data_IF_262990620260
#
_entry.id   IF_262990620260
#
_cell.length_a   1.000
_cell.length_b   1.000
_cell.length_c   1.000
_cell.angle_alpha   90.00
_cell.angle_beta   90.00
_cell.angle_gamma   90.00
#
_symmetry.space_group_name_H-M   'P 1'
#
loop_
_entity.id
_entity.type
_entity.pdbx_description
1 polymer ?
#
# COMPACT_ATOMS: atom_id res chain seq x y z
N UNK A 1 22.40 11.38 -7.87
CA UNK A 1 21.80 10.02 -7.90
C UNK A 1 20.54 10.65 -7.21
N UNK A 2 19.15 10.85 -7.05
CA UNK A 2 18.16 10.84 -6.23
C UNK A 2 17.50 10.11 -5.87
N UNK A 3 17.59 8.99 -4.90
CA UNK A 3 16.81 8.38 -4.31
C UNK A 3 15.29 9.18 -3.41
N UNK A 4 14.37 8.38 -3.70
CA UNK A 4 13.12 8.68 -3.48
C UNK A 4 12.74 7.51 -2.62
N UNK A 5 12.12 8.11 -1.29
CA UNK A 5 11.77 7.39 -0.11
C UNK A 5 10.17 8.25 -0.17
N UNK A 6 9.35 6.83 0.45
CA UNK A 6 7.86 7.38 0.28
C UNK A 6 7.14 6.87 1.73
N UNK A 7 7.28 7.30 2.60
CA UNK A 7 6.50 6.25 3.62
C UNK A 7 4.73 7.38 3.94
N UNK A 8 4.10 6.36 3.97
CA UNK A 8 2.61 6.74 4.07
C UNK A 8 2.14 5.48 5.59
N UNK A 9 1.53 6.61 6.62
CA UNK A 9 1.86 6.23 7.64
C UNK A 9 -0.10 5.41 7.60
N UNK A 10 -0.68 4.82 7.93
CA UNK A 10 -1.63 4.50 7.96
C UNK A 10 -2.27 4.04 9.57
N UNK A 11 -3.27 3.93 9.98
CA UNK A 11 -4.48 3.49 11.29
C UNK A 11 -4.47 1.84 10.92
N UNK A 12 -3.59 0.92 12.15
CA UNK A 12 -4.02 -0.67 11.68
C UNK A 12 -5.10 -0.90 13.01
N UNK A 13 -5.34 -2.19 12.84
CA UNK A 13 -6.11 -2.58 13.68
C UNK A 13 -5.47 -2.85 15.61
N UNK A 14 -6.05 -2.73 16.50
CA UNK A 14 -5.66 -2.22 17.87
C UNK A 14 -4.82 -1.17 17.54
N UNK A 15 -5.04 0.08 17.25
CA UNK A 15 -4.46 1.30 17.47
C UNK A 15 -3.03 1.30 17.08
N UNK A 16 -2.26 0.54 16.44
CA UNK A 16 -1.29 0.84 15.79
C UNK A 16 -1.29 1.94 14.63
N UNK A 17 0.22 2.42 14.51
CA UNK A 17 0.19 2.55 13.04
C UNK A 17 0.87 2.20 12.24
N UNK A 18 0.62 1.49 11.39
CA UNK A 18 1.36 0.90 10.73
C UNK A 18 1.90 1.72 9.34
N UNK A 19 2.86 1.01 8.40
CA UNK A 19 3.52 1.80 7.57
C UNK A 19 3.69 1.33 6.13
N UNK A 20 3.60 1.95 4.87
CA UNK A 20 3.80 1.63 3.85
C UNK A 20 4.94 2.36 3.43
N UNK A 21 6.09 1.45 2.86
CA UNK A 21 7.12 2.35 2.77
C UNK A 21 7.36 1.97 1.05
N UNK A 22 7.84 2.75 0.42
CA UNK A 22 8.33 2.99 -1.19
C UNK A 22 9.84 3.87 -1.37
N UNK A 23 10.74 2.29 -2.01
CA UNK A 23 12.11 3.18 -2.12
C UNK A 23 12.23 2.58 -3.18
N UNK A 24 12.49 3.45 -4.06
CA UNK A 24 13.19 3.96 -5.47
C UNK A 24 14.55 4.42 -5.76
N UNK A 25 15.47 3.06 -5.97
CA UNK A 25 16.51 2.99 -6.45
C UNK A 25 16.82 3.31 -7.86
N UNK A 26 17.05 4.72 -8.38
CA UNK A 26 17.32 4.63 -9.32
C UNK A 26 18.92 4.66 -9.95
N UNK A 27 19.29 3.25 -10.25
CA UNK A 27 20.20 2.97 -11.04
C UNK A 27 20.82 3.36 -11.96
N UNK A 28 21.87 3.50 -12.54
CA UNK A 28 22.57 4.45 -12.88
C UNK A 28 22.17 3.84 -14.65
N UNK A 29 21.98 4.61 -15.56
CA UNK A 29 20.93 4.62 -17.04
C UNK A 29 21.07 3.04 -17.60
N UNK A 30 21.62 2.12 -17.10
CA UNK A 30 21.29 0.79 -18.01
C UNK A 30 20.48 -0.16 -16.88
N UNK A 31 20.09 0.77 -15.84
CA UNK A 31 18.60 -0.87 -14.92
C UNK A 31 17.47 0.05 -15.17
N UNK A 32 17.00 -0.64 -15.47
CA UNK A 32 14.95 -0.71 -15.18
C UNK A 32 15.13 -0.38 -13.90
N UNK A 33 14.43 0.94 -13.62
CA UNK A 33 13.87 1.49 -12.24
C UNK A 33 13.18 0.62 -11.64
N UNK A 34 14.09 -0.04 -10.39
CA UNK A 34 13.03 -0.94 -9.64
C UNK A 34 12.53 -0.11 -7.99
N UNK A 35 11.11 0.15 -8.03
CA UNK A 35 10.96 0.06 -6.73
C UNK A 35 10.62 -1.10 -5.35
N UNK A 36 10.81 -0.83 -4.12
CA UNK A 36 10.91 -1.84 -3.35
C UNK A 36 9.68 -1.07 -2.01
N UNK A 37 8.35 -1.53 -2.07
CA UNK A 37 7.12 -1.93 -1.72
C UNK A 37 7.33 -2.70 -0.49
N UNK A 38 7.23 -2.07 0.82
CA UNK A 38 7.14 -2.82 1.75
C UNK A 38 5.79 -2.11 2.95
N UNK A 39 5.29 -3.21 3.74
CA UNK A 39 4.08 -3.22 5.29
C UNK A 39 4.63 -3.59 6.01
N UNK A 40 4.84 -2.31 6.91
CA UNK A 40 4.87 -2.85 8.43
C UNK A 40 3.48 -2.67 9.20
N UNK A 41 2.89 -3.45 9.73
CA UNK A 41 1.62 -3.40 10.30
C UNK A 41 1.41 -2.61 11.77
N UNK A 42 3.04 -2.34 12.07
CA UNK A 42 2.93 -1.52 13.76
C UNK A 42 3.71 -2.98 14.56
N UNK A 43 4.15 -2.15 15.61
CA UNK A 43 4.84 -3.24 17.21
C UNK A 43 3.45 -3.99 17.34
N UNK A 44 3.96 -5.79 17.49
CA UNK A 44 2.71 -6.44 18.19
C UNK A 44 1.99 -7.04 16.82
N UNK A 45 2.03 -6.65 16.01
CA UNK A 45 1.66 -7.41 14.04
C UNK A 45 2.47 -8.57 14.21
N UNK A 46 2.59 -10.01 14.19
CA UNK A 46 3.05 -11.05 13.99
C UNK A 46 3.33 -10.99 12.54
N UNK A 47 4.29 -10.72 12.00
CA UNK A 47 4.65 -10.64 10.31
C UNK A 47 6.31 -9.88 10.00
N UNK A 48 6.57 -10.65 9.17
CA UNK A 48 7.77 -10.04 8.82
C UNK A 48 7.47 -8.90 7.56
N UNK A 49 8.34 -8.19 7.54
CA UNK A 49 7.71 -7.16 6.47
C UNK A 49 7.77 -7.67 4.62
N UNK A 50 6.93 -7.74 4.08
CA UNK A 50 6.40 -8.66 2.87
C UNK A 50 7.31 -6.95 1.90
N UNK A 51 8.48 -7.60 0.89
CA UNK A 51 8.91 -6.77 0.16
C UNK A 51 8.82 -7.50 -0.85
N UNK A 52 8.35 -6.94 -1.98
CA UNK A 52 8.04 -6.91 -3.08
C UNK A 52 8.92 -5.34 -4.59
N UNK A 53 9.31 -6.00 -5.28
CA UNK A 53 10.45 -5.32 -6.56
C UNK A 53 9.20 -5.31 -7.64
N UNK A 54 8.99 -3.73 -7.72
CA UNK A 54 8.27 -3.49 -9.00
C UNK A 54 8.47 -2.33 -9.68
N UNK A 55 8.34 -2.40 -11.08
CA UNK A 55 8.35 -1.09 -11.59
C UNK A 55 7.48 -0.11 -11.60
N UNK A 56 7.09 0.79 -12.29
CA UNK A 56 6.48 2.05 -11.99
C UNK A 56 5.02 2.02 -12.88
N UNK A 57 4.75 0.86 -13.99
CA UNK A 57 3.64 0.48 -14.31
C UNK A 57 3.00 -0.32 -13.01
N UNK A 58 3.62 -1.52 -12.85
CA UNK A 58 3.26 -2.38 -11.60
C UNK A 58 2.66 -1.64 -10.79
N UNK A 59 3.57 -0.84 -10.29
CA UNK A 59 2.77 0.26 -8.96
C UNK A 59 2.03 1.16 -9.67
N UNK A 60 1.73 1.52 -10.12
CA UNK A 60 0.27 2.17 -10.81
C UNK A 60 -1.21 1.36 -10.80
N UNK A 61 -0.72 0.11 -11.26
CA UNK A 61 -1.92 -1.44 -11.29
C UNK A 61 -1.85 -1.51 -9.91
N UNK A 62 -0.94 -1.44 -9.07
CA UNK A 62 -1.14 -1.97 -7.33
C UNK A 62 -1.95 -0.87 -7.16
N UNK A 63 -1.93 0.32 -7.62
CA UNK A 63 -2.45 1.43 -7.00
C UNK A 63 -4.03 1.45 -6.91
N UNK A 64 -3.99 1.72 -8.36
CA UNK A 64 -5.75 1.27 -9.04
C UNK A 64 -6.60 0.39 -8.27
N UNK A 65 -6.09 -1.10 -8.75
CA UNK A 65 -6.24 -2.12 -7.42
C UNK A 65 -6.60 -1.84 -6.57
N UNK A 66 -5.95 -0.83 -5.71
CA UNK A 66 -6.39 -1.23 -4.30
C UNK A 66 -7.43 -0.15 -4.08
N UNK A 67 -7.54 1.22 -4.91
CA UNK A 67 -8.33 1.76 -4.97
C UNK A 67 -10.08 1.16 -5.70
N UNK A 68 -10.11 0.33 -6.56
CA UNK A 68 -11.24 -0.27 -6.50
C UNK A 68 -11.66 -1.03 -5.66
N UNK A 69 -10.64 -1.54 -4.83
CA UNK A 69 -11.09 -2.35 -3.41
C UNK A 69 -11.88 -1.74 -2.56
N UNK A 70 -11.56 -0.30 -2.70
CA UNK A 70 -11.83 0.42 -1.08
C UNK A 70 -13.39 0.70 -1.58
N UNK A 71 -13.42 1.40 -3.05
CA UNK A 71 -14.86 1.44 -4.07
C UNK A 71 -15.66 0.44 -3.29
N UNK A 72 -15.62 -0.82 -4.01
CA UNK A 72 -16.13 -2.08 -3.63
C UNK A 72 -16.60 -2.49 -2.07
N UNK A 73 -15.61 -2.19 -1.13
CA UNK A 73 -16.25 -1.98 0.18
C UNK A 73 -16.81 -0.98 0.38
N UNK A 74 -16.77 0.51 0.22
CA UNK A 74 -17.76 1.22 0.71
C UNK A 74 -19.37 1.18 -0.46
N UNK A 75 -18.87 0.55 -1.34
CA UNK A 75 -20.59 0.24 -1.74
C UNK A 75 -20.89 -0.72 -1.36
N UNK A 76 -20.26 -1.59 -0.67
CA UNK A 76 -20.96 -3.20 0.31
C UNK A 76 -21.55 -2.45 1.35
N UNK A 77 -20.74 -1.29 2.31
CA UNK A 77 -21.35 -1.11 3.35
C UNK A 77 -22.43 -0.20 2.93
N UNK A 78 -22.31 0.61 2.16
CA UNK A 78 -23.63 1.30 1.76
C UNK A 78 -24.57 0.36 1.52
N UNK A 79 -24.60 -0.57 0.85
CA UNK A 79 -25.99 -1.55 1.20
C UNK A 79 -26.36 -2.34 1.70
N UNK A 80 -25.61 -2.66 3.21
CA UNK A 80 -25.71 -3.10 4.67
C UNK A 80 -25.74 -2.32 5.11
N UNK A 81 -25.64 -1.27 5.09
CA UNK A 81 -26.71 0.01 5.94
C UNK A 81 -27.74 0.55 5.21
N UNK A 82 -28.16 0.27 3.67
CA UNK A 82 -29.67 0.63 3.70
C UNK A 82 -30.28 -0.62 4.12
N UNK A 83 -29.99 -1.70 4.20
CA UNK A 83 -30.55 -2.94 4.46
C UNK A 83 -30.86 -2.93 5.40
N UNK A 84 -29.49 -2.05 7.19
CA UNK A 84 -30.34 -2.10 8.54
C UNK A 84 -31.94 -1.24 8.74
N UNK A 85 -31.88 0.28 7.48
CA UNK A 85 -32.49 0.91 7.65
C UNK A 85 -34.40 0.45 7.52
N UNK A 86 -34.37 -0.83 6.86
CA UNK A 86 -35.66 -1.46 6.50
C UNK A 86 -36.15 -2.43 7.80
#
# INVERSE_FOLDING_TARGET
>A
MRRIRVDVPFRAAIGTIGRVSLNFDHYDSLQVPKASLSIDLGVGACGEAVTASLDVAALRQLVDGMMDVILAVERRQRLDGLQAAV
#
